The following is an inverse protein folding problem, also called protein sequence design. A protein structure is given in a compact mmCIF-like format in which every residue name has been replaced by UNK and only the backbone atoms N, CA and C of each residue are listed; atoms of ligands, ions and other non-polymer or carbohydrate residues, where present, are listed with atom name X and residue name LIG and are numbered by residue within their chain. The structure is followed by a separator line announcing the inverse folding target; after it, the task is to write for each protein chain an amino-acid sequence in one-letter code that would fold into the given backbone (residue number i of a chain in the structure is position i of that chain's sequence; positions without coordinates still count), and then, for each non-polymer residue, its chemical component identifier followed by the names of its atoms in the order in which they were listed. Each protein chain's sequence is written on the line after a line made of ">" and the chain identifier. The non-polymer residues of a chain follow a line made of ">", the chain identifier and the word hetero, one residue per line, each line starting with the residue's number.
data_IF_488829136530
#
_entry.id   IF_488829136530
#
_cell.length_a   1.000
_cell.length_b   1.000
_cell.length_c   1.000
_cell.angle_alpha   90.00
_cell.angle_beta   90.00
_cell.angle_gamma   90.00
#
_symmetry.space_group_name_H-M   'P 1'
#
loop_
_entity.id
_entity.type
_entity.pdbx_description
1 polymer ?
#
# COMPACT_ATOMS: atom_id res chain seq x y z
N UNK A 1 -17.05 4.11 45.02
CA UNK A 1 -16.96 2.25 43.76
C UNK A 1 -15.96 2.47 42.96
N UNK A 2 -15.03 1.50 43.27
CA UNK A 2 -13.28 1.73 43.08
C UNK A 2 -13.74 0.83 41.38
N UNK A 3 -12.65 2.31 40.52
CA UNK A 3 -12.29 1.95 39.62
C UNK A 3 -11.89 0.52 39.54
N UNK A 4 -12.24 -0.27 38.53
CA UNK A 4 -11.24 -2.02 38.22
C UNK A 4 -9.99 -1.61 37.34
N UNK A 5 -8.80 -2.09 37.92
CA UNK A 5 -7.53 -1.19 37.24
C UNK A 5 -7.55 -2.22 36.04
N UNK A 6 -8.18 -3.61 36.06
CA UNK A 6 -8.01 -4.60 34.87
C UNK A 6 -8.45 -3.73 33.45
N UNK A 7 -9.80 -2.78 33.70
CA UNK A 7 -10.76 -2.29 32.91
C UNK A 7 -9.90 -0.46 32.05
N UNK A 8 -8.85 -0.34 33.18
CA UNK A 8 -7.92 0.96 32.62
C UNK A 8 -6.97 0.70 31.74
N UNK A 9 -6.36 -1.00 32.06
CA UNK A 9 -5.45 -1.59 31.42
C UNK A 9 -5.39 -1.81 30.25
N UNK A 10 -7.32 -2.48 29.59
CA UNK A 10 -7.78 -3.13 28.46
C UNK A 10 -8.16 -1.44 27.65
N UNK A 11 -8.60 -0.29 28.47
CA UNK A 11 -8.75 0.89 27.64
C UNK A 11 -7.27 1.76 27.21
N UNK A 12 -6.06 1.74 28.21
CA UNK A 12 -4.54 1.78 27.36
C UNK A 12 -4.40 0.75 26.21
N UNK A 13 -4.60 -0.30 26.05
CA UNK A 13 -4.18 -1.10 24.80
C UNK A 13 -4.71 -0.80 23.93
N UNK A 14 -6.73 -0.69 23.81
CA UNK A 14 -7.34 -0.25 22.50
C UNK A 14 -6.91 1.31 22.44
N UNK A 15 -6.45 2.36 23.27
CA UNK A 15 -6.34 3.30 23.48
C UNK A 15 -5.40 3.84 22.35
N UNK A 16 -3.96 2.97 22.63
CA UNK A 16 -2.52 2.97 21.84
C UNK A 16 -3.08 2.02 20.48
N UNK A 17 -3.49 0.99 20.51
CA UNK A 17 -4.11 0.80 19.14
C UNK A 17 -4.89 1.89 18.38
N UNK A 18 -5.66 2.23 18.55
CA UNK A 18 -6.02 3.23 17.46
C UNK A 18 -5.18 4.58 17.53
N UNK A 19 -4.48 5.02 18.15
CA UNK A 19 -3.43 6.13 17.90
C UNK A 19 -2.48 5.62 16.97
N UNK A 20 -1.75 4.13 16.86
CA UNK A 20 -0.69 3.73 15.97
C UNK A 20 -1.34 3.97 14.31
N UNK A 21 -2.97 3.05 14.62
CA UNK A 21 -3.69 3.14 13.66
C UNK A 21 -3.92 4.58 12.90
N UNK A 22 -4.29 5.46 13.47
CA UNK A 22 -4.37 7.23 13.14
C UNK A 22 -2.81 7.58 12.70
N UNK A 23 -2.11 7.38 13.01
CA UNK A 23 -0.31 7.58 12.74
C UNK A 23 -0.33 7.05 11.52
N UNK A 24 -0.32 5.46 11.35
CA UNK A 24 -0.28 5.25 10.23
C UNK A 24 -1.22 5.43 9.04
N UNK A 25 -2.52 5.88 9.69
CA UNK A 25 -3.18 6.65 8.20
C UNK A 25 -2.63 7.93 7.69
N UNK A 26 -2.25 8.65 8.77
CA UNK A 26 -1.67 9.91 8.52
C UNK A 26 0.19 10.03 7.07
N UNK A 27 0.30 8.82 8.31
CA UNK A 27 1.97 8.59 6.95
C UNK A 27 1.76 8.28 5.77
N UNK A 28 0.35 7.30 5.52
CA UNK A 28 0.35 6.67 4.30
C UNK A 28 -0.01 7.99 3.64
N UNK A 29 -1.32 8.59 4.11
CA UNK A 29 -1.68 9.62 3.43
C UNK A 29 -0.70 10.91 3.07
N UNK A 30 0.28 10.88 3.80
CA UNK A 30 1.56 12.07 3.27
C UNK A 30 2.13 10.99 2.24
N UNK A 31 2.28 9.96 2.25
CA UNK A 31 3.27 9.60 1.74
C UNK A 31 2.37 9.46 -0.04
N UNK A 32 1.27 9.14 0.17
CA UNK A 32 0.19 9.58 -1.08
C UNK A 32 0.25 11.06 -1.92
N UNK A 33 0.18 12.19 -1.30
CA UNK A 33 0.53 13.04 -1.15
C UNK A 33 2.02 13.40 -1.95
N UNK A 34 3.00 13.10 -1.73
CA UNK A 34 3.93 13.15 -2.44
C UNK A 34 4.46 12.54 -3.30
N UNK A 35 3.83 11.08 -3.99
CA UNK A 35 4.10 10.19 -4.71
C UNK A 35 2.83 11.04 -6.09
N UNK A 36 1.78 11.28 -5.41
CA UNK A 36 0.66 12.52 -6.32
C UNK A 36 1.40 13.80 -6.52
N UNK A 37 2.78 14.18 -6.11
CA UNK A 37 3.19 15.37 -6.57
C UNK A 37 4.00 14.82 -7.49
N UNK A 38 4.84 14.38 -7.24
CA UNK A 38 6.33 13.60 -8.27
C UNK A 38 5.59 13.16 -9.50
N UNK A 39 4.13 12.51 -9.13
CA UNK A 39 3.77 11.87 -10.98
C UNK A 39 2.94 12.76 -11.14
N UNK A 40 2.60 14.08 -10.77
CA UNK A 40 1.78 15.16 -11.60
C UNK A 40 3.26 15.83 -12.39
N UNK A 41 4.38 16.31 -11.70
CA UNK A 41 5.21 16.58 -11.92
C UNK A 41 6.07 15.79 -13.37
N UNK A 42 5.77 14.17 -13.15
CA UNK A 42 6.52 13.58 -14.41
C UNK A 42 7.60 12.70 -13.88
N UNK A 43 8.15 12.92 -12.81
CA UNK A 43 8.78 12.37 -12.15
C UNK A 43 8.69 11.14 -11.26
N UNK A 44 7.63 10.84 -10.55
CA UNK A 44 7.63 9.51 -9.52
C UNK A 44 6.85 8.41 -10.37
N UNK A 45 7.28 7.13 -10.40
CA UNK A 45 6.38 5.88 -11.11
C UNK A 45 5.42 6.05 -10.36
N UNK A 46 3.95 5.41 -11.75
CA UNK A 46 3.12 5.29 -11.07
C UNK A 46 2.70 4.22 -10.13
N UNK A 47 3.80 3.32 -10.53
CA UNK A 47 3.67 1.80 -8.98
C UNK A 47 3.83 2.40 -7.63
N UNK A 48 4.45 3.41 -7.79
CA UNK A 48 4.75 4.41 -6.18
C UNK A 48 3.61 4.64 -5.62
N UNK A 49 2.91 5.27 -6.66
CA UNK A 49 1.27 6.05 -6.54
C UNK A 49 0.14 4.76 -6.39
N UNK A 50 0.09 3.99 -7.47
CA UNK A 50 -0.48 2.57 -7.00
C UNK A 50 -0.07 2.32 -5.35
N UNK A 51 1.11 2.08 -5.23
CA UNK A 51 1.28 1.39 -3.68
C UNK A 51 1.04 2.35 -2.43
N UNK A 52 1.35 3.32 -2.55
CA UNK A 52 0.87 4.49 -1.50
C UNK A 52 -0.90 4.70 -1.48
N UNK A 53 -1.66 4.42 -2.25
CA UNK A 53 -2.82 4.26 -2.75
C UNK A 53 -3.52 3.38 -2.06
N UNK A 54 -3.29 1.68 -2.69
CA UNK A 54 -3.53 1.08 -1.30
C UNK A 54 -3.11 1.01 0.06
N UNK A 55 -2.28 1.14 0.75
CA UNK A 55 -1.97 1.76 2.05
C UNK A 55 -2.51 2.71 2.41
N UNK A 56 -3.20 3.75 1.60
CA UNK A 56 -4.35 4.32 2.39
C UNK A 56 -5.28 3.65 2.75
N UNK A 57 -6.01 2.88 1.84
CA UNK A 57 -7.11 2.18 2.13
C UNK A 57 -6.78 0.92 3.23
N UNK A 58 -5.59 0.55 3.26
CA UNK A 58 -5.44 -0.88 4.29
C UNK A 58 -5.45 -0.10 5.52
N UNK A 59 -4.38 1.44 5.47
CA UNK A 59 -4.59 1.82 7.01
C UNK A 59 -5.89 2.47 7.68
N UNK A 60 -6.65 2.75 6.73
CA UNK A 60 -8.33 3.61 7.01
C UNK A 60 -8.99 2.30 7.18
N UNK A 61 -8.66 1.10 6.85
CA UNK A 61 -9.51 -0.31 7.40
C UNK A 61 -9.27 -0.74 8.47
N UNK A 62 -7.73 -0.70 8.89
CA UNK A 62 -7.07 -0.88 10.42
C UNK A 62 -7.96 -0.21 11.09
N UNK A 63 -7.78 1.38 10.97
CA UNK A 63 -8.67 2.33 12.06
C UNK A 63 -10.00 2.33 11.83
N UNK A 64 -10.67 1.78 11.04
CA UNK A 64 -12.05 1.70 11.00
C UNK A 64 -12.45 -0.02 11.97
N UNK A 65 -11.98 -0.62 12.05
CA UNK A 65 -11.62 -2.10 12.66
C UNK A 65 -10.86 -1.74 13.83
N UNK A 66 -10.07 -0.87 14.33
CA UNK A 66 -9.85 -0.63 15.78
C UNK A 66 -10.87 0.44 16.35
N UNK A 67 -11.84 1.23 15.71
CA UNK A 67 -13.01 2.10 16.34
C UNK A 67 -13.81 0.84 16.13
N UNK A 68 -14.24 -0.19 15.59
CA UNK A 68 -15.65 -0.38 15.81
C UNK A 68 -15.33 -1.82 16.88
N UNK A 69 -14.02 -1.41 17.71
CA UNK A 69 -13.87 -2.51 18.83
C UNK A 69 -14.90 -1.86 20.31
N UNK A 70 -14.47 -0.81 20.49
CA UNK A 70 -14.82 -0.39 21.53
C UNK A 70 -16.38 1.18 21.06
N UNK A 71 -16.60 1.11 20.11
CA UNK A 71 -17.69 1.85 19.60
C UNK A 71 -19.46 1.38 19.18
N UNK A 72 -20.11 2.32 19.40
CA UNK A 72 -21.58 1.77 19.07
C UNK A 72 -21.33 1.86 17.95
N UNK A 73 -22.25 0.47 17.38
CA UNK A 73 -22.22 0.17 15.66
C UNK A 73 -23.60 1.25 15.41
N UNK A 74 -24.23 1.57 15.87
CA UNK A 74 -25.59 2.19 16.04
C UNK A 74 -25.53 3.64 15.69
N UNK A 75 -24.46 4.21 16.50
CA UNK A 75 -24.05 5.74 16.49
C UNK A 75 -23.76 6.40 15.59
N UNK A 76 -24.29 7.53 14.88
CA UNK A 76 -24.45 8.73 14.16
C UNK A 76 -23.15 8.55 13.77
N UNK A 77 -21.94 9.39 14.92
CA UNK A 77 -20.55 9.02 14.70
C UNK A 77 -19.79 8.01 13.76
N UNK A 78 -20.57 6.68 14.11
CA UNK A 78 -19.97 5.32 13.60
C UNK A 78 -20.33 5.42 12.24
N UNK A 79 -21.51 5.60 12.00
CA UNK A 79 -22.20 5.64 10.54
C UNK A 79 -21.30 6.85 9.61
N UNK A 80 -20.98 7.72 10.27
CA UNK A 80 -20.31 8.94 9.49
C UNK A 80 -18.68 8.55 8.98
N UNK A 81 -18.27 7.66 10.09
CA UNK A 81 -17.06 6.88 10.02
C UNK A 81 -16.69 5.82 8.82
N UNK A 82 -17.68 4.86 9.13
CA UNK A 82 -17.97 3.92 8.00
C UNK A 82 -18.13 4.23 6.48
N UNK A 83 -18.80 5.65 6.73
CA UNK A 83 -19.40 6.12 5.09
C UNK A 83 -17.55 6.68 4.50
N UNK A 84 -17.17 7.71 5.65
CA UNK A 84 -15.88 8.37 4.99
C UNK A 84 -14.54 6.93 4.55
N UNK A 85 -14.64 6.11 5.58
CA UNK A 85 -13.37 5.09 5.65
C UNK A 85 -14.08 4.43 4.42
N UNK A 86 -15.70 3.88 4.03
CA UNK A 86 -15.57 3.97 2.57
C UNK A 86 -15.96 4.56 1.35
N UNK A 87 -15.95 5.65 1.24
CA UNK A 87 -15.60 6.33 0.76
C UNK A 87 -13.89 6.52 0.28
N UNK A 88 -12.88 6.61 1.00
CA UNK A 88 -11.63 6.19 1.37
C UNK A 88 -11.05 5.06 0.34
N UNK A 89 -11.47 3.89 0.71
CA UNK A 89 -11.61 2.92 -0.17
C UNK A 89 -11.54 2.97 -1.61
N UNK A 90 -13.22 3.73 -1.92
CA UNK A 90 -13.47 3.84 -3.68
C UNK A 90 -12.25 4.73 -4.13
N UNK A 91 -11.97 5.71 -3.44
CA UNK A 91 -11.14 7.29 -3.64
C UNK A 91 -9.63 6.15 -4.10
N UNK A 92 -9.02 5.63 -3.58
CA UNK A 92 -8.29 4.83 -3.55
C UNK A 92 -7.88 4.12 -5.05
N UNK A 93 -8.90 2.47 -4.45
CA UNK A 93 -9.28 1.76 -5.78
C UNK A 93 -9.00 2.72 -6.93
N UNK A 94 -9.71 3.63 -7.52
CA UNK A 94 -10.21 4.52 -8.80
C UNK A 94 -9.33 5.30 -9.20
N UNK A 95 -8.33 5.50 -7.73
CA UNK A 95 -6.98 5.99 -8.27
C UNK A 95 -6.01 5.54 -8.72
N UNK A 96 -5.88 3.83 -8.09
CA UNK A 96 -5.22 2.46 -8.46
C UNK A 96 -5.45 2.22 -10.00
N UNK A 97 -6.68 2.12 -10.23
CA UNK A 97 -7.23 2.23 -11.61
C UNK A 97 -6.74 3.04 -13.00
N UNK A 98 -6.73 4.01 -12.05
CA UNK A 98 -6.49 5.18 -13.30
C UNK A 98 -4.82 5.56 -13.48
N UNK A 99 -4.01 5.28 -12.46
CA UNK A 99 -2.96 4.84 -12.35
C UNK A 99 -2.18 4.12 -12.95
N UNK A 100 -2.71 2.63 -13.38
CA UNK A 100 -2.34 1.47 -13.75
C UNK A 100 -2.68 1.58 -15.70
N UNK A 101 -4.24 2.32 -15.79
CA UNK A 101 -4.43 3.00 -17.41
C UNK A 101 -2.87 3.74 -17.25
N UNK A 102 -2.70 5.04 -16.76
CA UNK A 102 -1.94 5.90 -17.42
C UNK A 102 -0.30 5.01 -17.31
N UNK A 103 0.38 4.04 -16.58
CA UNK A 103 1.04 3.22 -16.86
C UNK A 103 1.05 2.32 -18.02
N UNK A 104 -0.09 1.48 -18.47
CA UNK A 104 0.01 0.65 -19.34
C UNK A 104 -0.47 1.18 -20.56
N UNK A 105 -1.08 2.17 -20.14
CA UNK A 105 -1.38 2.81 -21.74
C UNK A 105 -0.82 3.78 -22.76
N UNK A 106 0.52 4.07 -21.78
CA UNK A 106 1.75 4.33 -22.39
C UNK A 106 2.32 3.70 -23.40
N UNK A 107 1.99 1.82 -23.26
CA UNK A 107 3.01 0.68 -23.95
C UNK A 107 2.16 0.39 -24.88
N UNK A 108 1.04 0.99 -25.61
CA UNK A 108 0.11 0.59 -26.45
C UNK A 108 0.83 1.71 -27.76
N UNK A 109 1.60 2.92 -27.82
CA UNK A 109 1.84 3.73 -28.61
C UNK A 109 3.60 3.36 -29.45
N UNK A 110 3.41 2.37 -28.80
CA UNK A 110 5.03 1.80 -29.67
C UNK A 110 4.22 0.74 -30.76
N UNK A 111 4.08 1.21 -31.76
CA UNK A 111 3.55 -0.10 -32.89
C UNK A 111 5.31 -0.57 -33.48
N UNK A 112 5.67 -1.65 -32.95
CA UNK A 112 6.67 -2.23 -33.45
C UNK A 112 6.83 -2.47 -34.74
N UNK A 113 6.70 -1.63 -35.85
CA UNK A 113 7.23 -2.20 -36.81
C UNK A 113 8.19 -2.95 -37.28
N UNK A 114 8.13 -3.90 -37.18
CA UNK A 114 8.78 -5.24 -37.49
C UNK A 114 9.38 -4.94 -38.90
N UNK A 115 9.89 -3.74 -39.24
CA UNK A 115 11.01 -3.82 -41.20
C UNK A 115 11.83 -5.12 -41.29
N UNK A 116 11.72 -6.51 -41.03
CA UNK A 116 12.43 -7.63 -42.14
C UNK A 116 13.61 -6.74 -43.00
N UNK A 117 14.51 -7.38 -41.41
CA UNK A 117 16.00 -7.99 -42.36
C UNK A 117 16.90 -9.07 -41.13
N UNK A 118 16.98 -9.98 -42.15
CA UNK A 118 17.16 -11.49 -40.88
C UNK A 118 18.03 -11.12 -40.39
N UNK A 119 19.44 -10.11 -40.64
CA UNK A 119 20.27 -10.24 -39.56
C UNK A 119 20.60 -9.09 -38.00
N UNK A 120 19.40 -8.48 -38.67
CA UNK A 120 19.07 -7.68 -37.15
C UNK A 120 17.79 -7.90 -36.40
N UNK A 121 17.45 -9.29 -37.05
CA UNK A 121 16.40 -9.96 -36.35
C UNK A 121 17.10 -10.45 -34.40
N UNK A 122 18.44 -10.73 -35.47
CA UNK A 122 18.66 -11.77 -34.39
C UNK A 122 19.86 -10.83 -33.16
N UNK A 123 20.20 -9.27 -33.61
CA UNK A 123 20.40 -8.99 -32.88
C UNK A 123 19.44 -8.10 -31.51
N UNK A 124 17.85 -8.06 -32.17
CA UNK A 124 17.15 -7.63 -31.76
C UNK A 124 16.53 -8.19 -30.75
N UNK A 125 16.77 -9.86 -30.96
CA UNK A 125 15.90 -11.20 -30.15
C UNK A 125 17.22 -11.06 -29.05
N UNK A 126 18.49 -10.79 -28.97
CA UNK A 126 19.56 -10.56 -28.25
C UNK A 126 19.30 -9.83 -26.98
N UNK A 127 19.14 -8.59 -28.28
CA UNK A 127 18.51 -7.19 -27.10
C UNK A 127 17.19 -7.30 -26.44
N UNK A 128 16.45 -8.13 -26.50
CA UNK A 128 14.96 -8.10 -26.18
C UNK A 128 15.53 -9.50 -24.66
N UNK A 129 16.31 -10.18 -24.92
CA UNK A 129 16.60 -11.25 -24.10
C UNK A 129 17.47 -10.37 -22.82
N UNK A 130 18.31 -9.58 -23.65
CA UNK A 130 19.11 -8.73 -22.52
C UNK A 130 18.42 -8.02 -21.48
N UNK A 131 17.43 -7.72 -22.27
CA UNK A 131 16.40 -6.17 -21.57
C UNK A 131 15.28 -7.30 -20.37
N UNK A 132 15.13 -8.38 -20.69
CA UNK A 132 14.39 -9.50 -20.44
C UNK A 132 14.73 -9.86 -18.70
N UNK A 133 16.53 -10.60 -19.01
CA UNK A 133 17.18 -10.64 -18.07
C UNK A 133 17.50 -9.98 -16.95
N UNK A 134 17.67 -8.32 -17.85
CA UNK A 134 17.40 -7.14 -16.70
C UNK A 134 16.32 -6.58 -15.92
N UNK A 135 15.07 -6.73 -16.55
CA UNK A 135 13.83 -6.59 -15.56
C UNK A 135 13.55 -8.25 -14.78
N UNK A 136 14.21 -8.76 -14.95
CA UNK A 136 13.98 -10.05 -13.92
C UNK A 136 14.63 -10.23 -12.94
N UNK A 137 16.37 -9.47 -13.30
CA UNK A 137 16.93 -9.41 -11.80
C UNK A 137 16.38 -7.98 -10.58
N UNK A 138 16.15 -6.88 -11.62
CA UNK A 138 15.29 -5.91 -11.23
C UNK A 138 14.24 -6.19 -10.16
N UNK A 139 13.10 -7.01 -10.80
CA UNK A 139 12.02 -7.76 -9.98
C UNK A 139 12.80 -8.77 -8.77
N UNK A 140 13.71 -9.57 -9.14
CA UNK A 140 14.26 -10.51 -7.94
C UNK A 140 14.97 -9.32 -6.72
N UNK A 141 15.45 -8.25 -7.18
CA UNK A 141 16.05 -7.04 -6.21
C UNK A 141 14.81 -6.41 -5.60
N UNK A 142 13.85 -6.31 -6.05
CA UNK A 142 12.50 -5.54 -5.78
C UNK A 142 11.83 -6.28 -4.50
N UNK A 143 11.36 -7.52 -4.66
CA UNK A 143 10.80 -8.85 -3.77
C UNK A 143 11.83 -8.98 -2.90
N UNK A 144 13.37 -8.99 -3.01
CA UNK A 144 13.90 -9.23 -1.71
C UNK A 144 13.98 -7.83 -1.00
N UNK A 145 13.89 -6.46 -1.28
CA UNK A 145 13.94 -5.31 -0.93
C UNK A 145 12.32 -5.54 0.17
N UNK A 146 11.30 -6.20 -1.12
CA UNK A 146 9.55 -5.46 -0.13
C UNK A 146 10.07 -6.94 0.96
N UNK A 147 10.69 -7.92 0.94
CA UNK A 147 10.33 -9.12 1.95
C UNK A 147 11.50 -8.60 2.98
N UNK A 148 12.01 -7.82 2.65
CA UNK A 148 13.44 -7.05 4.32
C UNK A 148 12.31 -6.16 4.82
N UNK A 149 11.94 -5.53 4.34
CA UNK A 149 10.69 -4.08 4.90
C UNK A 149 9.82 -4.98 5.74
N UNK A 150 9.34 -6.09 5.48
CA UNK A 150 7.87 -6.65 5.98
C UNK A 150 8.65 -7.75 7.15
N UNK A 151 10.15 -8.44 6.70
CA UNK A 151 10.65 -8.61 8.21
C UNK A 151 10.68 -7.52 9.07
N UNK A 152 11.37 -6.13 8.94
CA UNK A 152 11.24 -5.56 9.60
C UNK A 152 9.84 -5.00 10.45
N UNK A 153 8.70 -4.73 9.45
CA UNK A 153 7.64 -4.24 9.99
C UNK A 153 7.02 -5.59 11.49
N UNK A 154 7.87 -6.75 10.91
CA UNK A 154 7.71 -7.63 11.72
C UNK A 154 8.03 -7.82 13.71
N UNK A 155 9.36 -7.45 12.95
CA UNK A 155 10.52 -7.37 13.95
C UNK A 155 9.82 -6.15 14.84
N UNK A 156 9.53 -4.85 14.32
CA UNK A 156 8.50 -3.72 14.96
C UNK A 156 7.09 -3.92 15.39
N UNK A 157 6.37 -5.12 15.47
CA UNK A 157 5.34 -5.46 16.27
C UNK A 157 5.21 -5.76 17.37
N UNK A 158 4.75 -5.50 18.63
CA UNK A 158 5.22 -5.55 19.80
C UNK A 158 5.14 -6.88 20.03
N UNK A 159 6.19 -7.38 20.68
CA UNK A 159 6.14 -9.23 21.14
C UNK A 159 5.28 -9.52 22.50
N UNK A 160 3.60 -9.28 22.08
CA UNK A 160 3.37 -9.33 23.41
C UNK A 160 2.05 -10.49 22.87
N UNK A 161 2.04 -11.03 21.97
CA UNK A 161 1.70 -12.67 21.16
C UNK A 161 2.89 -13.97 20.75
N UNK A 162 3.56 -14.10 22.11
CA UNK A 162 4.72 -15.05 22.34
C UNK A 162 3.91 -16.10 23.01
N UNK A 163 2.69 -16.08 22.95
CA UNK A 163 2.35 -17.45 24.15
C UNK A 163 3.02 -18.71 23.05
N UNK A 164 3.45 -19.21 24.55
CA UNK A 164 4.04 -20.77 24.38
C UNK A 164 3.13 -21.80 23.37
N UNK A 165 4.34 -22.23 22.77
CA UNK A 165 3.93 -23.97 22.88
C UNK A 165 5.27 -24.39 22.25
N UNK A 166 5.80 -25.52 22.96
CA UNK A 166 7.15 -26.27 22.57
C UNK A 166 7.05 -27.39 21.42
#
# INVERSE_FOLDING_TARGET
>A
VGSIPANAADDGQWSQGLISAARMVAAATSSLCEAANASVQGHASEEKLISSAKQVAASTAQLLVACKVKADQDSEAMKRLQAAGNAVKRASDNLVRAAQKAAFGKADDDDVVVKTKFVGGIAQIIAAQEEMLKKERELEEARKKLAQIRQQQYKFLPTELREDEG
#
